data_IF_676131356520
#
_entry.id   IF_676131356520
#
_cell.length_a   1.000
_cell.length_b   1.000
_cell.length_c   1.000
_cell.angle_alpha   90.00
_cell.angle_beta   90.00
_cell.angle_gamma   90.00
#
_symmetry.space_group_name_H-M   'P 1'
#
loop_
_entity.id
_entity.type
_entity.pdbx_description
1 polymer ?
#
# COMPACT_ATOMS: atom_id res chain seq x y z
N UNK A 1 -20.92 -0.30 -3.00
CA UNK A 1 -20.38 0.90 -3.98
C UNK A 1 -19.21 1.75 -3.35
N UNK A 2 -18.14 0.92 -3.91
CA UNK A 2 -16.29 1.10 -3.40
C UNK A 2 -16.84 3.05 -3.02
N UNK A 3 -16.12 3.33 -2.18
CA UNK A 3 -15.86 4.73 -1.74
C UNK A 3 -14.71 5.17 -2.05
N UNK A 4 -13.38 4.31 -2.38
CA UNK A 4 -11.99 3.67 -2.96
C UNK A 4 -12.12 2.66 -3.40
N UNK A 5 -11.20 2.83 -4.89
CA UNK A 5 -10.88 1.50 -5.64
C UNK A 5 -9.57 2.06 -6.25
N UNK A 6 -8.79 1.51 -6.02
CA UNK A 6 -6.90 1.38 -6.45
C UNK A 6 -6.97 0.26 -7.35
N UNK A 7 -6.78 0.30 -8.33
CA UNK A 7 -6.10 -0.52 -9.51
C UNK A 7 -5.22 -0.72 -9.75
N UNK A 8 -4.19 -1.63 -10.24
CA UNK A 8 -2.75 -1.61 -10.45
C UNK A 8 -1.66 -0.52 -9.91
N UNK A 9 -1.99 -0.10 -8.93
CA UNK A 9 -1.25 0.58 -7.44
C UNK A 9 0.21 0.33 -7.49
N UNK A 10 1.52 1.24 -7.66
CA UNK A 10 2.62 1.15 -8.03
C UNK A 10 2.96 2.33 -6.96
N UNK A 11 3.65 2.41 -6.04
CA UNK A 11 4.13 2.99 -4.91
C UNK A 11 5.92 2.44 -4.79
N UNK A 12 6.80 3.68 -5.00
CA UNK A 12 8.54 2.99 -4.91
C UNK A 12 8.76 3.60 -4.16
N UNK A 13 10.05 3.85 -3.45
CA UNK A 13 11.15 4.55 -2.87
C UNK A 13 12.30 4.71 -3.46
N UNK A 14 12.62 5.54 -3.86
CA UNK A 14 14.06 5.39 -5.12
C UNK A 14 13.47 3.96 -5.67
N UNK A 15 14.50 3.24 -5.95
CA UNK A 15 14.68 1.98 -7.03
C UNK A 15 13.48 0.69 -6.36
N UNK A 16 13.29 0.97 -4.66
CA UNK A 16 12.85 -0.10 -4.33
C UNK A 16 10.73 0.05 -4.35
N UNK A 17 10.31 -1.16 -4.64
CA UNK A 17 8.88 -0.87 -4.98
C UNK A 17 8.56 -1.35 -3.49
N UNK A 18 8.02 -0.52 -3.17
CA UNK A 18 6.35 -0.58 -2.02
C UNK A 18 5.27 -1.20 -1.90
N UNK A 19 4.74 -0.75 -3.07
CA UNK A 19 3.57 -1.26 -3.88
C UNK A 19 3.79 -1.83 -5.08
N UNK A 20 3.96 -3.19 -5.35
CA UNK A 20 3.75 -3.68 -7.20
C UNK A 20 2.49 -4.17 -7.20
N UNK A 21 1.94 -3.47 -8.21
CA UNK A 21 0.66 -3.96 -8.64
C UNK A 21 -0.68 -3.94 -7.62
N UNK A 22 -0.68 -3.10 -6.76
CA UNK A 22 -1.58 -3.53 -5.53
C UNK A 22 -3.35 -3.32 -6.27
N UNK A 23 -4.11 -3.82 -5.54
CA UNK A 23 -5.40 -3.42 -5.79
C UNK A 23 -6.33 -3.86 -4.40
N UNK A 24 -6.93 -2.36 -4.21
CA UNK A 24 -7.32 -1.71 -3.11
C UNK A 24 -8.95 -1.16 -3.13
N UNK A 25 -9.73 -1.97 -2.62
CA UNK A 25 -11.26 -1.74 -2.30
C UNK A 25 -11.60 -1.47 -1.43
N UNK A 26 -12.36 -0.25 -0.74
CA UNK A 26 -12.78 0.25 0.15
C UNK A 26 -14.33 0.87 0.43
N UNK A 27 -14.90 0.08 0.55
CA UNK A 27 -16.76 0.17 0.85
C UNK A 27 -16.65 1.01 1.99
N UNK A 28 -18.44 1.83 1.70
CA UNK A 28 -18.93 2.80 2.30
C UNK A 28 -19.19 1.86 3.79
N UNK A 29 -18.27 3.33 4.62
CA UNK A 29 -18.74 2.46 6.02
C UNK A 29 -17.57 1.27 6.56
N UNK A 30 -16.79 1.37 5.39
CA UNK A 30 -15.78 0.15 5.93
C UNK A 30 -14.51 0.95 6.22
N UNK A 31 -14.30 0.24 7.55
CA UNK A 31 -12.34 1.26 8.35
C UNK A 31 -11.50 -0.19 8.06
N UNK A 32 -10.61 0.56 7.27
CA UNK A 32 -8.93 0.05 6.77
C UNK A 32 -7.93 0.66 7.66
N UNK A 33 -7.14 -0.44 8.02
CA UNK A 33 -5.81 -0.20 8.49
C UNK A 33 -4.68 -0.56 8.11
N UNK A 34 -3.79 0.39 6.90
CA UNK A 34 -2.81 0.24 6.09
C UNK A 34 -2.03 -0.38 7.76
N UNK A 35 -1.18 -1.39 7.28
CA UNK A 35 0.27 -1.26 8.79
C UNK A 35 1.53 -2.08 7.49
N UNK A 36 2.58 -0.92 7.65
CA UNK A 36 3.91 -1.32 6.69
C UNK A 36 4.93 -2.34 7.84
N UNK A 37 5.85 -2.92 7.65
CA UNK A 37 6.77 -3.37 8.27
C UNK A 37 7.97 -2.64 7.76
N UNK A 38 9.08 -1.93 8.91
CA UNK A 38 9.95 -1.28 8.60
C UNK A 38 10.99 -2.29 8.58
N UNK A 39 11.72 -2.66 8.20
CA UNK A 39 13.06 -3.30 8.14
C UNK A 39 13.89 -2.31 8.22
N UNK A 40 14.77 -2.13 9.31
CA UNK A 40 15.97 -1.37 9.13
C UNK A 40 16.71 -1.92 8.88
N UNK A 41 17.25 -0.97 7.48
CA UNK A 41 19.27 -1.71 7.56
C UNK A 41 19.78 -1.25 8.26
N UNK A 42 20.49 -2.81 8.83
CA UNK A 42 21.39 -2.42 9.49
C UNK A 42 22.86 -1.67 8.55
N UNK A 43 23.14 -0.46 9.25
CA UNK A 43 24.26 0.21 8.19
C UNK A 43 25.61 -0.38 8.95
N UNK A 44 25.62 -0.91 9.46
CA UNK A 44 27.37 -1.99 9.50
C UNK A 44 27.87 -2.81 8.73
#
# INVERSE_FOLDING_TARGET
MSLISMHGAWLSFSDSPLLDNAELHIEDNERVCLVAVTARVNPR
#
